data_IF_381372703881
#
_entry.id   IF_381372703881
#
_cell.length_a   1.000
_cell.length_b   1.000
_cell.length_c   1.000
_cell.angle_alpha   90.00
_cell.angle_beta   90.00
_cell.angle_gamma   90.00
#
_symmetry.space_group_name_H-M   'P 1'
#
loop_
_entity.id
_entity.type
_entity.pdbx_description
1 polymer ?
#
# COMPACT_ATOMS: atom_id res chain seq x y z
N UNK A 1 30.45 6.17 4.04
CA UNK A 1 30.42 5.49 2.98
C UNK A 1 30.52 5.73 1.61
N UNK A 2 31.06 5.78 0.48
CA UNK A 2 30.61 5.84 -1.13
C UNK A 2 29.60 5.24 -1.35
N UNK A 3 29.04 5.95 -2.40
CA UNK A 3 27.34 5.32 -2.97
C UNK A 3 27.38 3.83 -3.41
N UNK A 4 28.92 3.94 -3.69
CA UNK A 4 28.96 1.98 -4.43
C UNK A 4 28.85 1.28 -3.13
N UNK A 5 29.39 1.77 -2.20
CA UNK A 5 29.87 1.20 -1.04
C UNK A 5 28.30 0.49 -0.40
N UNK A 6 27.62 1.93 -0.45
CA UNK A 6 26.31 1.79 0.20
C UNK A 6 25.26 0.99 -0.36
N UNK A 7 25.52 0.98 -1.77
CA UNK A 7 24.30 0.27 -2.61
C UNK A 7 25.03 -1.32 -2.41
N UNK A 8 25.85 -1.77 -2.63
CA UNK A 8 26.54 -3.29 -2.33
C UNK A 8 26.24 -3.41 -1.00
N UNK A 9 25.96 -2.81 0.14
CA UNK A 9 25.61 -3.20 1.32
C UNK A 9 23.91 -3.30 1.21
N UNK A 10 23.34 -2.26 1.05
CA UNK A 10 22.18 -2.53 0.87
C UNK A 10 21.65 -3.65 -0.30
N UNK A 11 22.00 -3.43 -1.05
CA UNK A 11 21.83 -4.91 -1.72
C UNK A 11 22.23 -6.21 -1.42
N UNK A 12 22.97 -6.67 -0.64
CA UNK A 12 23.35 -8.05 0.27
C UNK A 12 21.88 -7.71 1.38
N UNK A 13 21.82 -6.73 1.80
CA UNK A 13 20.57 -7.03 2.79
C UNK A 13 19.49 -7.32 2.50
N UNK A 14 19.00 -6.89 1.04
CA UNK A 14 17.80 -6.91 -0.14
C UNK A 14 17.88 -8.53 0.11
N UNK A 15 19.27 -9.23 -0.22
CA UNK A 15 19.57 -10.91 -1.03
C UNK A 15 19.03 -11.41 0.30
N UNK A 16 19.33 -11.33 1.60
CA UNK A 16 18.91 -11.69 2.98
C UNK A 16 17.34 -11.76 3.13
N UNK A 17 16.87 -10.24 3.19
CA UNK A 17 15.72 -10.61 3.68
C UNK A 17 14.81 -10.48 2.39
N UNK A 18 14.70 -10.66 0.99
CA UNK A 18 13.57 -10.68 0.00
C UNK A 18 13.89 -12.15 -0.01
N UNK A 19 13.07 -12.83 0.67
CA UNK A 19 13.13 -14.26 0.76
C UNK A 19 11.86 -15.07 0.77
N UNK A 20 11.30 -16.23 0.24
CA UNK A 20 10.38 -16.61 0.36
C UNK A 20 9.31 -16.94 2.47
N UNK A 21 10.88 -17.35 3.12
CA UNK A 21 10.64 -17.37 4.43
C UNK A 21 10.10 -15.66 5.05
N UNK A 22 10.33 -14.71 4.61
CA UNK A 22 9.94 -13.39 4.76
C UNK A 22 7.89 -13.53 4.52
N UNK A 23 7.67 -14.14 3.63
CA UNK A 23 6.36 -14.30 3.22
C UNK A 23 5.70 -14.84 4.64
N UNK A 24 5.86 -15.84 4.98
CA UNK A 24 5.48 -16.74 5.98
C UNK A 24 4.68 -15.43 7.50
N UNK A 25 5.89 -14.99 7.72
CA UNK A 25 5.95 -13.62 9.03
C UNK A 25 5.39 -12.35 7.99
N UNK A 26 4.70 -12.07 7.40
CA UNK A 26 4.76 -10.92 6.59
C UNK A 26 3.14 -11.15 6.09
N UNK A 27 2.43 -9.40 6.29
CA UNK A 27 1.26 -9.36 5.83
C UNK A 27 0.95 -9.73 4.79
N UNK A 28 1.91 -9.65 3.55
CA UNK A 28 2.05 -10.13 2.25
C UNK A 28 1.38 -11.61 1.92
N UNK A 29 1.62 -12.35 3.15
CA UNK A 29 1.01 -13.81 2.57
C UNK A 29 -0.13 -13.76 2.61
N UNK A 30 -1.38 -12.92 3.01
CA UNK A 30 -2.83 -12.95 2.82
C UNK A 30 -2.83 -12.91 1.41
N UNK A 31 -2.15 -11.96 0.21
CA UNK A 31 -2.36 -11.90 -0.84
C UNK A 31 -2.07 -13.10 -2.09
N UNK A 32 -0.90 -13.85 -1.32
CA UNK A 32 -0.60 -14.96 -2.15
C UNK A 32 -1.07 -15.94 -2.10
N UNK A 33 -2.05 -16.10 -1.39
CA UNK A 33 -3.23 -17.22 -1.17
C UNK A 33 -4.52 -17.21 -2.08
N UNK A 34 -4.39 -15.98 -2.95
CA UNK A 34 -5.50 -15.71 -3.99
C UNK A 34 -4.38 -16.01 -5.68
N UNK A 35 -5.40 -16.42 -6.38
CA UNK A 35 -4.62 -16.47 -8.09
C UNK A 35 -5.96 -15.10 -8.69
N UNK A 36 -6.89 -15.09 -8.68
CA UNK A 36 -7.84 -13.70 -8.64
C UNK A 36 -7.20 -12.55 -9.05
N UNK A 37 -6.88 -11.74 -9.83
CA UNK A 37 -6.61 -10.44 -9.99
C UNK A 37 -7.50 -9.82 -8.99
N UNK A 38 -8.72 -9.52 -8.95
CA UNK A 38 -9.70 -8.38 -8.22
C UNK A 38 -9.61 -9.12 -6.74
N UNK A 39 -9.21 -10.42 -6.39
CA UNK A 39 -9.03 -10.81 -4.82
C UNK A 39 -7.63 -10.43 -4.43
N UNK A 40 -6.41 -10.61 -5.37
CA UNK A 40 -5.23 -10.17 -4.97
C UNK A 40 -5.14 -8.28 -4.17
N UNK A 41 -6.27 -7.69 -5.23
CA UNK A 41 -5.45 -6.23 -4.84
C UNK A 41 -7.03 -6.04 -4.33
N UNK A 42 -8.16 -6.76 -3.61
CA UNK A 42 -9.09 -6.18 -2.37
C UNK A 42 -7.82 -6.71 -1.26
N UNK A 43 -7.37 -7.58 -0.94
CA UNK A 43 -6.96 -8.47 0.14
C UNK A 43 -5.63 -7.78 0.31
N UNK A 44 -4.62 -7.17 -0.46
CA UNK A 44 -3.56 -6.15 -0.64
C UNK A 44 -3.74 -5.38 -0.07
N UNK A 45 -4.85 -3.87 -0.28
CA UNK A 45 -5.38 -3.10 0.13
C UNK A 45 -5.82 -2.75 1.88
N UNK A 46 -7.02 -4.00 1.83
CA UNK A 46 -7.30 -4.32 3.15
C UNK A 46 -6.32 -5.35 4.47
N UNK A 47 -5.48 -5.92 3.97
CA UNK A 47 -4.48 -6.19 4.39
C UNK A 47 -3.64 -5.06 5.22
N UNK A 48 -2.60 -4.31 4.24
CA UNK A 48 -1.88 -3.42 4.09
C UNK A 48 -3.06 -2.23 4.62
N UNK A 49 -3.81 -1.79 4.82
CA UNK A 49 -4.55 -0.74 5.85
C UNK A 49 -5.02 -1.21 7.36
N UNK A 50 -4.63 -2.44 7.32
CA UNK A 50 -4.62 -3.10 9.05
C UNK A 50 -3.06 -3.28 9.60
N UNK A 51 -2.08 -3.32 8.46
CA UNK A 51 -0.83 -3.25 9.02
C UNK A 51 -0.31 -2.58 9.53
N UNK A 52 -0.20 -2.06 10.91
CA UNK A 52 0.05 -1.33 12.21
C UNK A 52 -0.02 -1.93 13.95
N UNK A 53 1.24 -1.84 14.46
CA UNK A 53 1.07 -2.49 15.39
C UNK A 53 1.81 -3.12 15.82
N UNK A 54 1.81 -4.80 16.89
CA UNK A 54 1.98 -5.64 17.04
C UNK A 54 1.64 -6.66 15.91
N UNK A 55 2.98 -7.59 14.94
CA UNK A 55 2.78 -8.14 14.00
C UNK A 55 2.19 -9.42 13.93
N UNK A 56 2.37 -10.45 15.22
CA UNK A 56 1.44 -11.27 15.24
C UNK A 56 -0.09 -10.77 15.49
N UNK A 57 -0.65 -9.70 16.11
CA UNK A 57 -2.05 -9.50 15.67
C UNK A 57 -2.48 -9.30 14.73
N UNK A 58 -1.63 -8.36 14.32
CA UNK A 58 -2.23 -8.27 12.37
C UNK A 58 -2.10 -8.98 11.64
N UNK A 59 -1.09 -10.06 11.37
CA UNK A 59 -1.54 -11.86 11.10
C UNK A 59 -2.96 -11.98 11.32
N UNK A 60 -3.30 -12.28 12.64
CA UNK A 60 -4.44 -13.01 13.05
C UNK A 60 -5.73 -12.18 12.95
N UNK A 61 -5.38 -10.93 12.68
CA UNK A 61 -6.77 -9.90 12.79
C UNK A 61 -7.35 -9.68 11.28
N UNK A 62 -6.10 -9.87 10.37
CA UNK A 62 -6.34 -10.15 9.00
C UNK A 62 -6.86 -11.47 8.27
N UNK A 63 -6.12 -12.73 9.00
CA UNK A 63 -6.99 -14.14 8.82
C UNK A 63 -8.29 -14.02 9.31
N UNK A 64 -8.83 -13.25 10.17
CA UNK A 64 -10.16 -13.38 10.53
C UNK A 64 -11.05 -12.45 9.93
N UNK A 65 -10.47 -11.21 8.79
CA UNK A 65 -11.18 -10.70 8.46
C UNK A 65 -11.64 -11.24 7.04
N UNK A 66 -10.07 -11.99 6.82
CA UNK A 66 -10.76 -12.68 5.36
C UNK A 66 -11.58 -13.94 5.39
N UNK A 67 -11.62 -14.62 6.66
CA UNK A 67 -12.56 -15.86 7.51
C UNK A 67 -13.92 -15.49 7.07
N UNK A 68 -13.58 -14.46 7.39
CA UNK A 68 -15.60 -13.32 7.18
C UNK A 68 -16.13 -13.41 5.71
N UNK A 69 -14.76 -12.70 4.75
CA UNK A 69 -15.05 -12.61 2.98
C UNK A 69 -15.02 -14.07 2.61
N UNK A 70 -15.02 -14.89 3.36
CA UNK A 70 -14.68 -16.62 2.53
C UNK A 70 -13.48 -16.79 1.12
N UNK A 71 -13.66 -17.47 0.38
CA UNK A 71 -13.09 -18.13 -0.91
C UNK A 71 -12.99 -16.48 -1.39
N UNK A 72 -13.57 -16.19 -1.97
CA UNK A 72 -13.43 -14.74 -3.03
C UNK A 72 -14.18 -13.58 -2.05
N UNK A 73 -12.69 -12.38 -1.74
CA UNK A 73 -13.29 -11.22 -1.11
C UNK A 73 -14.00 -10.41 -2.43
N UNK A 74 -13.35 -10.54 -3.27
CA UNK A 74 -14.49 -9.81 -4.28
C UNK A 74 -15.97 -10.11 -4.51
N UNK A 75 -16.04 -11.57 -4.35
CA UNK A 75 -17.56 -11.69 -4.38
C UNK A 75 -18.45 -11.31 -3.50
N UNK A 76 -17.73 -11.82 -2.22
CA UNK A 76 -18.23 -11.15 -0.75
C UNK A 76 -18.82 -9.56 -0.95
N UNK A 77 -17.80 -8.86 -1.59
CA UNK A 77 -17.73 -7.46 -1.32
C UNK A 77 -18.88 -6.76 -2.50
N UNK A 78 -18.92 -7.64 -3.65
CA UNK A 78 -20.01 -7.43 -4.71
C UNK A 78 -21.44 -7.73 -4.38
N UNK A 79 -21.70 -9.25 -3.75
CA UNK A 79 -22.83 -9.43 -3.18
C UNK A 79 -23.56 -8.20 -1.97
N UNK A 80 -22.69 -7.61 -1.46
CA UNK A 80 -23.04 -6.71 -0.32
C UNK A 80 -22.70 -7.56 0.53
N UNK A 81 -22.26 -8.56 1.21
CA UNK A 81 -22.03 -9.65 2.65
C UNK A 81 -21.39 -8.53 3.36
N UNK A 82 -20.45 -7.49 3.74
CA UNK A 82 -20.07 -6.52 4.24
C UNK A 82 -20.73 -5.87 5.46
N UNK A 83 -22.39 -5.77 4.67
CA UNK A 83 -23.95 -4.98 5.20
C UNK A 83 -23.94 -5.36 6.54
N UNK A 84 -23.80 -7.22 6.68
CA UNK A 84 -24.26 -7.77 8.24
C UNK A 84 -22.83 -7.55 9.19
N UNK A 85 -22.08 -6.87 8.83
CA UNK A 85 -20.88 -6.44 10.07
C UNK A 85 -21.53 -5.76 10.64
N UNK A 86 -21.87 -6.44 11.89
CA UNK A 86 -21.31 -4.89 13.26
C UNK A 86 -20.81 -4.13 13.38
N UNK A 87 -21.61 -2.46 13.23
CA UNK A 87 -20.41 -1.08 12.97
C UNK A 87 -19.28 -1.39 13.95
N UNK A 88 -19.75 -1.39 15.52
CA UNK A 88 -18.77 -1.74 16.59
C UNK A 88 -18.24 -2.72 16.85
N UNK A 89 -18.15 -3.87 16.20
CA UNK A 89 -17.19 -5.09 16.08
C UNK A 89 -15.82 -4.41 15.86
N UNK A 90 -14.77 -4.67 16.67
CA UNK A 90 -13.16 -4.44 16.28
C UNK A 90 -12.80 -5.54 15.32
N UNK A 91 -12.43 -5.18 14.45
CA UNK A 91 -11.61 -5.67 13.48
C UNK A 91 -10.06 -6.05 13.57
N UNK A 92 -9.78 -4.36 13.68
CA UNK A 92 -8.14 -4.44 14.68
C UNK A 92 -7.90 -2.85 14.46
N UNK A 93 -7.72 -3.38 16.47
CA UNK A 93 -7.23 -1.94 17.12
C UNK A 93 -8.59 -0.72 17.09
N UNK A 94 -7.99 -0.04 16.51
CA UNK A 94 -9.10 1.27 15.74
C UNK A 94 -9.37 1.27 14.31
N UNK A 95 -9.48 0.07 14.00
CA UNK A 95 -10.23 -0.12 12.78
C UNK A 95 -11.78 -1.09 13.41
N UNK A 96 -12.78 -0.46 13.01
CA UNK A 96 -14.22 -1.06 13.27
C UNK A 96 -14.93 -1.87 12.42
N UNK A 97 -16.08 -2.38 12.69
CA UNK A 97 -17.06 -2.87 11.29
C UNK A 97 -17.32 -2.31 10.18
N UNK A 98 -17.52 -0.68 10.86
CA UNK A 98 -17.97 0.76 10.21
C UNK A 98 -17.03 1.03 9.82
N UNK A 99 -15.69 0.64 9.72
CA UNK A 99 -14.87 1.01 8.94
C UNK A 99 -14.22 0.47 7.84
N UNK A 100 -14.41 -1.11 8.14
CA UNK A 100 -14.45 -2.16 7.07
C UNK A 100 -15.60 -2.42 6.17
N UNK A 101 -17.10 -1.65 6.53
CA UNK A 101 -17.81 -1.14 5.27
C UNK A 101 -17.68 -0.63 4.58
N UNK A 102 -17.07 0.65 5.25
CA UNK A 102 -16.33 1.88 4.31
C UNK A 102 -15.43 1.26 3.07
N UNK A 103 -14.28 0.69 3.50
CA UNK A 103 -13.49 0.09 2.39
C UNK A 103 -14.33 -0.86 1.54
N UNK A 104 -15.13 -1.56 2.19
CA UNK A 104 -16.03 -2.80 1.33
C UNK A 104 -17.00 -1.62 0.12
N UNK A 105 -17.65 -0.77 0.89
CA UNK A 105 -18.45 -0.19 -0.06
C UNK A 105 -17.80 0.98 -1.05
N UNK A 106 -16.74 1.43 -0.47
CA UNK A 106 -15.98 2.21 -1.49
C UNK A 106 -15.31 1.14 -2.40
N UNK A 107 -14.80 0.21 -2.51
CA UNK A 107 -14.29 -0.61 -3.77
C UNK A 107 -15.29 -1.34 -4.19
N UNK A 108 -16.58 -1.59 -3.52
CA UNK A 108 -17.83 -1.95 -4.71
C UNK A 108 -17.90 -0.62 -5.56
N UNK A 109 -18.29 0.31 -4.92
CA UNK A 109 -18.21 1.61 -5.67
C UNK A 109 -17.22 2.05 -6.72
N UNK A 110 -15.76 1.57 -6.49
CA UNK A 110 -15.23 1.92 -7.43
C UNK A 110 -15.04 0.91 -8.94
N UNK A 111 -15.13 -0.56 -8.43
CA UNK A 111 -15.39 -1.63 -9.18
C UNK A 111 -16.73 -1.77 -10.21
N UNK A 112 -17.87 -1.36 -9.54
CA UNK A 112 -18.93 -1.09 -10.34
C UNK A 112 -19.45 0.42 -11.07
N UNK A 113 -18.31 0.75 -11.43
CA UNK A 113 -18.15 2.01 -12.72
C UNK A 113 -17.85 1.50 -13.61
N UNK A 114 -19.05 0.83 -14.19
CA UNK A 114 -19.03 0.41 -15.86
C UNK A 114 -19.75 1.19 -16.51
N UNK A 115 -18.28 1.80 -17.20
CA UNK A 115 -18.72 2.45 -18.84
C UNK A 115 -19.39 3.38 -18.57
N UNK A 116 -20.08 4.14 -17.68
CA UNK A 116 -20.58 5.79 -17.45
C UNK A 116 -19.46 6.98 -18.23
N UNK A 117 -19.61 7.26 -18.89
CA UNK A 117 -18.94 8.50 -19.43
C UNK A 117 -19.50 9.98 -18.28
N UNK A 118 -17.99 9.93 -17.56
CA UNK A 118 -17.67 11.26 -16.51
C UNK A 118 -18.61 10.96 -15.35
N UNK A 119 -17.79 10.95 -14.28
CA UNK A 119 -18.64 11.12 -12.82
C UNK A 119 -18.69 12.52 -12.87
N UNK A 120 -19.25 13.52 -13.10
CA UNK A 120 -19.73 14.72 -13.33
C UNK A 120 -19.78 14.68 -11.99
N UNK A 121 -18.26 15.33 -12.08
CA UNK A 121 -17.86 16.27 -10.30
C UNK A 121 -16.03 15.60 -9.67
N UNK A 122 -15.64 14.75 -10.23
CA UNK A 122 -14.11 15.09 -10.10
C UNK A 122 -13.24 15.56 -11.36
N UNK A 123 -12.91 16.87 -10.55
CA UNK A 123 -12.13 17.53 -11.34
C UNK A 123 -10.71 17.03 -11.39
N UNK A 124 -10.16 16.15 -12.33
CA UNK A 124 -9.05 15.46 -12.29
C UNK A 124 -9.19 13.82 -13.51
N UNK A 125 -10.28 13.63 -13.12
CA UNK A 125 -10.30 12.45 -13.68
C UNK A 125 -11.52 11.90 -15.20
N UNK A 126 -10.72 13.03 -16.21
CA UNK A 126 -10.78 12.76 -17.53
C UNK A 126 -9.99 11.59 -18.42
N UNK A 127 -11.24 10.71 -18.67
CA UNK A 127 -10.64 9.49 -19.80
C UNK A 127 -10.96 8.00 -19.11
N UNK A 128 -11.04 7.96 -18.07
CA UNK A 128 -11.16 6.13 -17.42
C UNK A 128 -12.41 5.88 -18.49
N UNK A 129 -12.53 5.35 -19.05
CA UNK A 129 -13.39 4.31 -20.12
C UNK A 129 -13.42 2.93 -19.47
N UNK A 130 -14.35 3.08 -18.20
CA UNK A 130 -14.20 1.52 -17.75
C UNK A 130 -13.26 1.45 -16.68
N UNK A 131 -13.54 1.55 -15.71
CA UNK A 131 -12.68 1.02 -14.20
C UNK A 131 -12.07 -0.78 -14.36
N UNK A 132 -11.04 -1.39 -15.13
CA UNK A 132 -10.88 -2.61 -15.02
C UNK A 132 -10.79 -3.22 -13.63
N UNK A 133 -9.95 -2.80 -13.31
CA UNK A 133 -8.93 -3.22 -12.06
C UNK A 133 -9.01 -1.44 -11.03
N UNK A 134 -8.52 -2.16 -9.80
CA UNK A 134 -7.35 -0.88 -8.99
C UNK A 134 -6.20 -0.04 -9.41
N UNK A 135 -5.35 -0.92 -10.29
CA UNK A 135 -4.82 -0.23 -11.07
C UNK A 135 -4.73 1.03 -11.79
N UNK A 136 -6.22 0.99 -12.27
CA UNK A 136 -6.52 1.62 -13.55
C UNK A 136 -6.69 3.37 -12.33
N UNK A 137 -7.34 3.43 -11.11
CA UNK A 137 -7.42 4.39 -10.32
C UNK A 137 -5.97 5.22 -9.65
N UNK A 138 -4.91 4.44 -9.86
CA UNK A 138 -3.29 4.60 -9.62
C UNK A 138 -2.71 5.28 -10.82
N UNK A 139 -2.91 4.34 -12.22
CA UNK A 139 -2.01 5.04 -13.04
C UNK A 139 -3.03 6.53 -13.70
N UNK A 140 -1.63 6.93 -13.52
CA UNK A 140 -1.50 7.93 -14.87
C UNK A 140 -0.63 8.50 -15.82
N UNK A 141 -0.73 9.64 -16.87
CA UNK A 141 0.18 9.27 -17.56
C UNK A 141 1.68 10.20 -17.36
N UNK A 142 1.60 10.44 -16.35
CA UNK A 142 2.57 11.26 -15.34
C UNK A 142 3.38 9.93 -14.54
N UNK A 143 2.87 8.89 -14.26
CA UNK A 143 3.02 7.83 -13.33
C UNK A 143 3.38 8.65 -12.28
N UNK A 144 2.83 9.19 -11.49
CA UNK A 144 2.88 9.84 -10.13
C UNK A 144 1.69 9.17 -9.38
N UNK A 145 2.49 8.12 -8.53
CA UNK A 145 1.61 7.41 -7.08
C UNK A 145 0.97 8.21 -6.61
N UNK A 146 1.43 9.31 -6.09
CA UNK A 146 1.01 10.22 -4.92
C UNK A 146 -0.60 10.85 -5.95
N UNK A 147 -0.44 11.21 -6.98
CA UNK A 147 -1.99 11.52 -7.49
C UNK A 147 -2.65 9.96 -8.01
N UNK A 148 -2.24 8.81 -8.29
CA UNK A 148 -3.15 7.70 -8.24
C UNK A 148 -3.58 7.66 -6.42
N UNK A 149 -2.88 7.56 -5.59
CA UNK A 149 -3.13 7.82 -4.25
C UNK A 149 -4.26 8.86 -4.07
N UNK A 150 -4.25 9.79 -4.15
CA UNK A 150 -5.06 10.84 -4.33
C UNK A 150 -6.60 10.42 -4.93
N UNK A 151 -6.46 10.01 -5.85
CA UNK A 151 -7.59 9.25 -6.74
C UNK A 151 -8.51 8.11 -6.00
N UNK A 152 -7.75 7.59 -5.54
CA UNK A 152 -8.47 5.77 -5.02
C UNK A 152 -9.01 6.55 -3.65
N UNK A 153 -8.25 7.94 -2.39
CA UNK A 153 -8.98 8.14 -1.48
C UNK A 153 -10.32 8.83 -1.99
N UNK A 154 -10.69 9.72 -2.87
CA UNK A 154 -11.47 10.85 -3.59
C UNK A 154 -12.82 9.95 -4.38
N UNK A 155 -11.87 8.50 -4.69
CA UNK A 155 -13.31 7.59 -5.14
C UNK A 155 -13.85 7.04 -3.88
N UNK A 156 -13.22 6.35 -3.07
CA UNK A 156 -13.59 5.74 -1.83
C UNK A 156 -14.75 7.00 -0.99
N UNK A 157 -14.52 8.05 -0.94
CA UNK A 157 -14.96 8.70 -0.36
C UNK A 157 -16.28 9.34 -1.07
N UNK A 158 -16.40 9.55 -2.49
CA UNK A 158 -17.52 9.59 -3.21
C UNK A 158 -18.66 8.41 -3.01
N UNK A 159 -17.96 7.37 -2.94
CA UNK A 159 -18.74 5.93 -2.80
C UNK A 159 -19.24 5.83 -1.31
N UNK A 160 -18.81 6.92 -0.52
CA UNK A 160 -19.30 6.47 0.76
C UNK A 160 -19.89 7.61 1.50
N UNK A 161 -19.59 9.18 0.94
CA UNK A 161 -20.37 10.53 1.30
C UNK A 161 -19.61 10.73 2.12
N UNK A 162 -18.43 10.63 2.55
CA UNK A 162 -17.42 10.82 3.49
C UNK A 162 -15.53 10.24 3.51
N UNK A 163 -15.01 11.13 4.14
CA UNK A 163 -13.83 10.38 4.27
C UNK A 163 -13.41 10.03 5.53
N UNK A 164 -12.37 8.65 5.33
CA UNK A 164 -12.33 7.87 6.24
C UNK A 164 -10.15 8.07 6.42
N UNK A 165 -10.34 7.92 8.10
CA UNK A 165 -8.96 8.67 8.58
C UNK A 165 -7.88 7.21 8.40
N UNK A 166 -8.60 6.32 8.07
CA UNK A 166 -7.68 4.87 7.66
C UNK A 166 -7.65 4.72 6.19
N UNK A 167 -7.77 5.94 5.38
CA UNK A 167 -6.78 6.17 4.33
C UNK A 167 -6.44 7.21 4.73
N UNK A 168 -4.98 7.33 4.31
CA UNK A 168 -4.35 8.48 4.34
C UNK A 168 -4.33 9.73 3.68
N UNK A 169 -4.13 11.06 4.33
CA UNK A 169 -4.20 12.01 2.95
C UNK A 169 -2.85 12.13 2.19
N UNK A 170 -2.30 11.95 0.93
CA UNK A 170 -1.48 12.56 0.95
C UNK A 170 -1.18 14.01 0.21
N UNK A 171 -2.52 14.66 0.20
CA UNK A 171 -2.48 16.37 0.16
C UNK A 171 -2.86 16.85 1.08
N UNK A 172 -1.82 17.97 1.63
CA UNK A 172 -2.27 18.86 2.10
C UNK A 172 -1.60 20.31 1.32
N UNK A 173 -2.22 20.98 1.66
CA UNK A 173 -1.86 22.70 1.30
C UNK A 173 -0.18 22.85 1.13
N UNK A 174 0.02 21.87 1.73
CA UNK A 174 2.08 22.16 1.56
C UNK A 174 2.48 20.81 1.33
N UNK A 175 3.27 20.40 0.55
CA UNK A 175 4.03 18.89 0.81
C UNK A 175 4.79 18.38 2.24
N UNK A 176 4.99 19.25 2.86
CA UNK A 176 5.73 19.12 4.16
C UNK A 176 4.51 18.89 5.45
N UNK A 177 2.90 18.93 4.88
CA UNK A 177 2.01 18.25 6.47
C UNK A 177 1.54 17.31 5.73
N UNK A 178 1.72 16.62 4.15
CA UNK A 178 1.47 15.69 4.01
C UNK A 178 1.69 14.24 4.39
N UNK A 179 0.69 13.06 4.45
CA UNK A 179 0.70 11.83 5.21
C UNK A 179 2.25 11.18 4.18
N UNK A 180 3.23 9.97 4.96
CA UNK A 180 3.99 9.30 4.70
C UNK A 180 2.97 8.17 3.55
N UNK A 181 1.67 8.19 3.67
CA UNK A 181 0.89 7.31 3.30
C UNK A 181 1.56 5.54 3.20
N UNK A 182 2.30 5.10 4.37
CA UNK A 182 3.41 4.00 4.84
C UNK A 182 2.10 3.07 3.75
N UNK A 183 1.35 2.39 4.07
CA UNK A 183 0.55 1.56 4.38
C UNK A 183 -0.02 1.26 2.45
N UNK A 184 -0.33 2.61 2.29
CA UNK A 184 -0.75 2.48 0.95
C UNK A 184 0.39 2.12 -0.70
N UNK A 185 2.05 3.03 0.11
CA UNK A 185 2.92 2.46 -0.83
C UNK A 185 3.42 1.15 -0.17
N UNK A 186 3.15 0.14 0.71
CA UNK A 186 2.80 -0.86 1.15
C UNK A 186 2.27 -2.12 -0.03
N UNK A 187 1.23 -1.67 0.40
CA UNK A 187 -0.04 -2.23 -0.95
C UNK A 187 0.54 -1.81 -2.58
N UNK A 188 1.07 -1.56 -2.75
CA UNK A 188 1.45 -0.84 -4.31
C UNK A 188 2.79 -1.50 -4.72
N UNK A 189 3.51 -1.18 -3.51
CA UNK A 189 4.95 -2.36 -3.62
C UNK A 189 4.50 -4.01 -3.89
N UNK A 190 3.09 -4.08 -3.07
CA UNK A 190 3.31 -6.05 -3.48
C UNK A 190 2.49 -5.63 -4.73
N UNK A 191 1.43 -4.81 -5.81
CA UNK A 191 1.00 -5.51 -6.17
C UNK A 191 2.11 -4.83 -8.08
N UNK A 192 3.03 -3.66 -7.80
CA UNK A 192 3.50 -3.32 -8.90
C UNK A 192 5.04 -4.32 -8.95
N UNK A 193 5.68 -4.40 -7.54
CA UNK A 193 7.19 -5.12 -8.00
C UNK A 193 7.10 -6.44 -8.30
N UNK A 194 7.99 -6.41 -9.03
CA UNK A 194 7.88 -8.19 -10.00
C UNK A 194 9.05 -9.12 -9.43
N UNK A 195 9.68 -9.26 -7.77
CA UNK A 195 10.99 -9.87 -8.11
C UNK A 195 11.12 -11.19 -8.17
N UNK A 196 10.03 -11.88 -8.76
CA UNK A 196 9.62 -13.69 -8.62
C UNK A 196 9.48 -14.04 -7.34
N UNK A 197 9.89 -13.54 -6.01
CA UNK A 197 10.04 -13.91 -4.86
C UNK A 197 8.77 -13.31 -3.55
N UNK A 198 9.00 -12.00 -3.46
CA UNK A 198 7.67 -11.53 -1.78
C UNK A 198 7.01 -10.76 -3.01
N UNK A 199 7.10 -9.97 -3.33
CA UNK A 199 6.13 -9.24 -4.21
C UNK A 199 5.33 -9.59 -5.33
N UNK A 200 4.04 -9.45 -5.51
CA UNK A 200 3.19 -10.07 -6.16
C UNK A 200 3.39 -9.72 -7.85
N UNK A 201 3.52 -8.44 -7.93
CA UNK A 201 3.68 -8.06 -9.51
C UNK A 201 2.92 -8.32 -10.06
N UNK A 202 1.61 -8.05 -9.64
CA UNK A 202 0.37 -8.66 -10.50
C UNK A 202 -0.13 -6.84 -11.72
N UNK A 203 0.20 -5.76 -11.35
CA UNK A 203 0.09 -4.76 -11.67
C UNK A 203 1.15 -4.16 -13.01
N UNK A 204 0.80 -4.05 -14.16
CA UNK A 204 1.90 -3.88 -15.27
C UNK A 204 1.88 -2.76 -15.94
N UNK A 205 1.04 -1.65 -15.77
CA UNK A 205 0.87 -0.13 -16.13
C UNK A 205 2.02 0.85 -15.38
N UNK A 206 1.87 0.50 -13.78
CA UNK A 206 3.07 0.89 -13.12
C UNK A 206 4.10 0.48 -13.07
N UNK A 207 5.19 0.57 -13.30
CA UNK A 207 6.78 0.16 -12.85
C UNK A 207 7.34 0.07 -11.41
N UNK A 208 8.39 -0.57 -10.78
CA UNK A 208 9.46 -0.40 -9.16
C UNK A 208 9.73 1.24 -9.34
N UNK A 209 10.31 1.87 -10.44
CA UNK A 209 10.89 2.92 -10.66
C UNK A 209 9.76 4.51 -10.38
N UNK A 210 8.65 4.05 -10.81
CA UNK A 210 7.25 5.16 -9.79
C UNK A 210 6.87 4.87 -8.97
N UNK A 211 7.70 4.28 -7.82
CA UNK A 211 6.81 3.89 -6.34
C UNK A 211 7.68 4.45 -5.48
N UNK A 212 7.28 4.67 -4.36
CA UNK A 212 7.74 5.41 -3.14
C UNK A 212 7.62 4.59 -2.07
N UNK A 213 9.00 4.75 -2.06
CA UNK A 213 9.53 3.75 -0.44
C UNK A 213 8.46 4.06 0.67
N UNK A 214 7.33 2.99 1.79
CA UNK A 214 7.02 2.74 2.67
C UNK A 214 7.75 2.56 3.64
N UNK A 215 7.29 4.23 4.14
CA UNK A 215 8.04 5.10 4.96
C UNK A 215 7.58 4.37 6.59
N UNK A 216 7.88 4.24 7.68
CA UNK A 216 7.42 4.13 9.02
C UNK A 216 8.51 4.65 9.49
N UNK A 217 8.23 4.37 11.29
CA UNK A 217 9.23 4.88 12.33
C UNK A 217 10.57 4.05 12.27
N UNK A 218 10.48 2.39 11.57
CA UNK A 218 11.79 1.82 11.78
C UNK A 218 12.45 2.30 10.66
N UNK A 219 12.10 2.19 9.32
CA UNK A 219 13.02 2.47 8.15
C UNK A 219 13.05 3.67 8.02
N UNK A 220 12.62 4.92 8.64
CA UNK A 220 13.01 6.21 8.52
C UNK A 220 14.09 6.31 9.81
N UNK A 221 14.08 5.79 10.82
CA UNK A 221 15.38 5.59 11.64
C UNK A 221 16.54 4.93 11.13
N UNK A 222 16.84 3.74 10.33
CA UNK A 222 17.57 3.54 9.63
C UNK A 222 17.63 4.26 8.79
N UNK A 223 17.09 4.81 7.75
CA UNK A 223 17.68 6.02 6.95
C UNK A 223 18.46 6.72 7.53
N UNK A 224 17.62 7.36 8.15
CA UNK A 224 18.74 8.57 9.30
C UNK A 224 19.77 7.95 10.13
N UNK A 225 20.62 6.77 10.17
CA UNK A 225 21.27 6.40 10.65
C UNK A 225 22.68 6.02 9.55
N UNK A 226 21.57 5.56 8.24
CA UNK A 226 22.49 5.48 6.81
C UNK A 226 23.01 6.37 6.13
N UNK A 227 22.86 7.72 6.82
CA UNK A 227 22.78 9.34 6.13
C UNK A 227 21.71 9.29 5.13
N UNK A 228 20.94 8.42 4.84
CA UNK A 228 20.30 8.73 3.54
C UNK A 228 18.98 9.99 3.66
N UNK A 229 18.62 9.84 5.22
CA UNK A 229 17.47 10.66 5.40
C UNK A 229 18.09 11.70 6.53
N UNK A 230 17.43 13.03 5.46
CA UNK A 230 18.02 14.10 7.05
C UNK A 230 16.72 14.25 8.06
N UNK A 231 15.77 14.57 7.46
CA UNK A 231 14.84 15.00 7.59
C UNK A 231 13.84 14.37 9.18
N UNK A 232 13.78 15.32 9.47
CA UNK A 232 12.91 14.48 11.20
C UNK A 232 11.42 13.72 11.27
N UNK A 233 10.85 14.58 11.07
CA UNK A 233 9.20 14.42 10.20
C UNK A 233 9.20 13.36 9.08
N UNK A 234 8.21 11.98 9.70
CA UNK A 234 8.02 10.97 8.43
C UNK A 234 6.75 11.74 8.21
N UNK A 235 6.67 12.47 6.93
CA UNK A 235 5.91 12.60 6.26
C UNK A 235 5.86 12.50 4.39
N UNK A 236 5.05 13.43 3.90
CA UNK A 236 5.24 13.18 2.31
C UNK A 236 7.11 13.41 1.48
N UNK A 237 7.39 14.53 2.39
CA UNK A 237 8.54 15.31 1.79
C UNK A 237 9.51 13.93 2.25
N UNK A 238 9.38 13.68 3.46
CA UNK A 238 10.47 12.32 3.92
C UNK A 238 10.69 11.57 2.94
N UNK A 239 9.28 10.50 2.67
CA UNK A 239 9.52 9.27 1.81
C UNK A 239 9.77 10.30 0.36
N UNK A 240 10.05 11.66 -0.31
CA UNK A 240 10.37 11.63 -1.65
C UNK A 240 11.58 12.13 -1.32
N UNK A 241 12.75 12.40 -0.57
CA UNK A 241 13.47 13.01 -0.32
C UNK A 241 13.99 11.63 -0.28
N UNK A 242 13.93 10.55 0.71
CA UNK A 242 14.32 8.93 0.85
C UNK A 242 14.68 8.35 -0.76
N UNK A 243 12.73 8.24 -1.01
CA UNK A 243 13.04 7.95 -2.55
C UNK A 243 14.12 8.30 -3.37
N UNK A 244 14.02 9.64 -3.81
CA UNK A 244 15.00 10.11 -4.42
C UNK A 244 16.58 9.53 -4.32
N UNK A 245 16.92 9.67 -2.72
CA UNK A 245 18.33 9.13 -2.53
C UNK A 245 18.46 7.85 -3.06
N UNK A 246 17.59 7.00 -2.63
CA UNK A 246 17.61 5.44 -3.06
C UNK A 246 17.47 5.06 -4.49
N UNK A 247 17.30 6.10 -5.47
CA UNK A 247 17.11 6.35 -6.78
C UNK A 247 18.47 6.01 -7.45
N UNK A 248 19.41 6.75 -6.81
CA UNK A 248 20.71 7.44 -6.90
C UNK A 248 21.49 6.27 -6.91
N UNK A 249 20.97 5.06 -5.98
CA UNK A 249 21.28 3.70 -5.88
C UNK A 249 20.99 2.32 -7.14
N UNK A 250 19.65 3.00 -7.17
CA UNK A 250 18.72 1.95 -8.18
C UNK A 250 17.71 2.23 -8.88
N UNK A 251 17.88 3.26 -10.04
CA UNK A 251 17.06 4.24 -10.82
C UNK A 251 15.56 2.95 -11.25
N UNK A 252 15.91 1.77 -11.54
CA UNK A 252 14.84 1.18 -11.96
C UNK A 252 13.85 0.40 -10.56
N UNK A 253 14.05 0.23 -9.89
CA UNK A 253 14.10 -0.44 -8.10
C UNK A 253 14.21 0.08 -7.21
N UNK A 254 14.02 1.17 -6.88
CA UNK A 254 14.56 1.93 -5.78
C UNK A 254 13.80 1.57 -4.83
N UNK A 255 12.44 1.08 -4.71
CA UNK A 255 11.90 0.42 -3.51
C UNK A 255 12.00 -1.21 -3.03
N UNK A 256 12.93 -1.87 -4.08
CA UNK A 256 13.52 -2.85 -3.33
C UNK A 256 14.08 -2.92 -2.02
N UNK A 257 14.54 -1.51 -1.77
CA UNK A 257 15.74 -1.46 0.03
C UNK A 257 14.94 -1.25 1.10
N UNK A 258 13.39 -0.97 0.74
CA UNK A 258 12.76 -1.14 1.58
C UNK A 258 12.94 -2.75 2.66
N UNK A 259 13.34 -3.84 2.50
CA UNK A 259 13.58 -4.90 2.59
C UNK A 259 15.26 -4.79 3.15
N UNK A 260 15.65 -4.11 2.97
CA UNK A 260 17.04 -4.08 3.54
C UNK A 260 17.06 -2.93 4.47
N UNK A 261 15.99 -2.01 4.81
CA UNK A 261 15.99 -0.89 5.54
C UNK A 261 15.16 -1.72 6.89
N UNK A 262 14.25 -2.09 6.26
CA UNK A 262 13.07 -3.08 7.08
C UNK A 262 14.08 -4.05 8.19
N UNK A 263 15.11 -5.13 7.25
CA UNK A 263 15.77 -5.77 7.77
C UNK A 263 16.53 -5.75 8.89
N UNK A 264 17.14 -4.73 8.79
CA UNK A 264 18.67 -3.64 9.74
C UNK A 264 16.96 -4.28 10.98
N UNK A 265 16.03 -3.81 11.48
CA UNK A 265 15.01 -3.65 12.50
C UNK A 265 15.06 -5.01 12.98
N UNK A 266 14.74 -6.01 12.24
CA UNK A 266 14.42 -7.48 12.24
C UNK A 266 15.87 -7.95 13.14
N UNK A 267 16.84 -8.11 12.24
CA UNK A 267 17.92 -8.16 12.60
C UNK A 267 18.47 -7.54 14.71
N UNK A 268 18.04 -6.59 14.48
CA UNK A 268 17.66 -5.85 15.79
C UNK A 268 17.21 -5.98 17.11
N UNK A 269 16.02 -7.29 16.50
CA UNK A 269 14.91 -7.77 17.20
C UNK A 269 13.79 -6.59 18.00
N UNK A 270 13.59 -5.56 16.89
CA UNK A 270 12.88 -4.23 17.70
C UNK A 270 11.64 -4.15 16.78
N UNK A 271 11.47 -5.15 15.96
CA UNK A 271 9.82 -5.48 15.10
C UNK A 271 9.12 -6.85 15.63
#
# INVERSE_FOLDING_TARGET
MSNDELRNYLDELVKRNNTEEFIKDDPVQFPHRYSDLQDIEIVSFLVATIAWGNRKMILNNAGKMLEIMGKSPYDYIMSGGYERIDDGKCVHRTFFGRDFKYYCKGIRGIKGIKGIRGIKGIKGIRGIEGIKGLEDVFYNEEHDVWKGIQNFRDLMAEANGCTSKHISNPCCESPMKGSACKRLHMALRWLVRNDGIVDLGVWKRLSPKDLMIPLDVHVARVSRELGLLDRKSNDRMAVEMLTSRLRELDKDDPVKYDFALFGVEVMRGTV
#
